data_IF_061591344103
#
_entry.id   IF_061591344103
#
_cell.length_a   1.000
_cell.length_b   1.000
_cell.length_c   1.000
_cell.angle_alpha   90.00
_cell.angle_beta   90.00
_cell.angle_gamma   90.00
#
_symmetry.space_group_name_H-M   'P 1'
#
loop_
_entity.id
_entity.type
_entity.pdbx_description
1 polymer ?
#
# COMPACT_ATOMS: atom_id res chain seq x y z
N UNK A 1 2.73 12.72 16.02
CA UNK A 1 3.57 12.47 15.01
C UNK A 1 3.46 12.75 13.45
N UNK A 2 2.32 12.20 12.67
CA UNK A 2 1.99 12.31 11.91
C UNK A 2 1.52 14.29 11.65
N UNK A 3 0.82 15.26 12.53
CA UNK A 3 0.77 15.91 12.28
C UNK A 3 1.72 16.99 12.28
N UNK A 4 3.15 16.74 12.77
CA UNK A 4 4.27 17.39 12.71
C UNK A 4 4.96 17.16 11.36
N UNK A 5 4.34 16.52 10.41
CA UNK A 5 5.19 16.95 9.37
C UNK A 5 4.53 17.69 8.48
N UNK A 6 5.48 18.45 8.03
CA UNK A 6 5.19 19.24 6.61
C UNK A 6 5.06 18.83 5.06
N UNK A 7 3.35 18.84 4.99
CA UNK A 7 3.09 18.54 3.60
C UNK A 7 2.00 18.99 3.53
N UNK A 8 1.62 19.38 2.10
CA UNK A 8 0.20 19.93 1.54
C UNK A 8 -0.62 18.59 1.83
N UNK A 9 -0.47 17.51 1.80
CA UNK A 9 -1.36 16.25 1.81
C UNK A 9 -0.66 15.05 2.47
N UNK A 10 -1.46 14.72 3.51
CA UNK A 10 -1.00 13.62 4.53
C UNK A 10 -1.90 12.77 4.88
N UNK A 11 -1.70 11.33 3.40
CA UNK A 11 -2.46 10.61 3.43
C UNK A 11 -2.48 8.97 3.81
N UNK A 12 -3.18 8.54 4.73
CA UNK A 12 -3.11 6.92 5.31
C UNK A 12 -3.80 6.14 5.50
N UNK A 13 -3.48 5.16 5.31
CA UNK A 13 -3.95 3.82 4.95
C UNK A 13 -3.94 3.14 6.33
N UNK A 14 -5.44 2.59 7.09
CA UNK A 14 -4.91 1.44 7.37
C UNK A 14 -4.12 0.40 7.36
N UNK A 15 -3.70 -0.23 8.08
CA UNK A 15 -2.84 -1.84 8.47
C UNK A 15 -3.47 -3.09 9.12
N UNK A 16 -2.86 -3.83 9.27
CA UNK A 16 -3.25 -5.04 9.76
C UNK A 16 -3.58 -5.38 11.68
N UNK A 17 -2.74 -4.34 11.99
CA UNK A 17 -2.95 -3.76 12.94
C UNK A 17 -3.66 -2.69 14.12
N UNK A 18 -4.11 -2.19 13.03
CA UNK A 18 -5.19 -1.01 13.29
C UNK A 18 -6.72 -1.89 13.54
N UNK A 19 -6.76 -2.36 14.20
CA UNK A 19 -7.76 -3.02 14.84
C UNK A 19 -8.98 -2.59 14.48
N UNK A 20 -9.31 -1.50 15.63
CA UNK A 20 -10.41 -0.80 15.48
C UNK A 20 -10.93 0.04 14.00
N UNK A 21 -10.03 0.02 13.46
CA UNK A 21 -10.12 0.81 11.96
C UNK A 21 -11.38 -0.40 11.09
N UNK A 22 -11.00 -1.68 11.05
CA UNK A 22 -11.80 -2.60 10.62
C UNK A 22 -13.41 -2.60 11.25
N UNK A 23 -14.41 -2.52 10.42
CA UNK A 23 -15.50 -2.60 10.87
C UNK A 23 -15.82 -3.73 11.32
N UNK A 24 -14.86 -5.25 10.99
CA UNK A 24 -15.93 -6.41 11.34
C UNK A 24 -14.59 -6.80 12.53
N UNK A 25 -15.44 -7.34 13.94
CA UNK A 25 -15.41 -7.19 15.34
C UNK A 25 -14.12 -8.48 15.11
N UNK A 26 -13.41 -8.29 15.61
CA UNK A 26 -12.05 -9.90 15.64
C UNK A 26 -11.40 -9.72 16.95
N UNK A 27 -12.13 -9.25 17.48
CA UNK A 27 -11.09 -9.41 19.25
C UNK A 27 -11.71 -10.45 20.14
N UNK A 28 -11.47 -11.30 20.46
CA UNK A 28 -11.77 -12.53 21.61
C UNK A 28 -12.25 -11.98 23.05
N UNK A 29 -13.79 -12.01 23.41
CA UNK A 29 -14.15 -11.97 24.32
C UNK A 29 -14.84 -9.92 24.84
N UNK A 30 -14.83 -9.62 23.22
CA UNK A 30 -15.33 -8.03 23.46
C UNK A 30 -16.90 -8.31 22.92
N UNK A 31 -17.77 -7.78 23.44
CA UNK A 31 -19.24 -7.65 22.99
C UNK A 31 -19.01 -6.79 21.13
N UNK A 32 -20.13 -6.96 20.81
CA UNK A 32 -20.20 -6.01 19.76
C UNK A 32 -20.71 -4.78 19.82
N UNK A 33 -21.10 -4.57 20.74
CA UNK A 33 -21.50 -2.55 21.24
C UNK A 33 -20.07 -2.19 21.63
N UNK A 34 -19.20 -2.90 22.55
CA UNK A 34 -18.01 -2.42 22.92
C UNK A 34 -17.27 -2.16 22.00
N UNK A 35 -16.86 -3.33 20.83
CA UNK A 35 -16.10 -3.16 19.52
C UNK A 35 -16.49 -1.66 18.66
N UNK A 36 -18.07 -1.65 18.80
CA UNK A 36 -18.46 -0.37 17.65
C UNK A 36 -18.11 0.91 18.56
N UNK A 37 -17.93 0.94 20.15
CA UNK A 37 -17.43 1.93 20.43
C UNK A 37 -15.84 2.46 20.42
N UNK A 38 -14.95 1.57 20.20
CA UNK A 38 -13.75 1.47 19.63
C UNK A 38 -13.63 2.26 18.48
N UNK A 39 -14.50 1.57 17.65
CA UNK A 39 -14.40 1.47 16.01
C UNK A 39 -14.41 3.11 15.85
N UNK A 40 -15.88 3.45 16.61
CA UNK A 40 -16.27 5.13 16.24
C UNK A 40 -15.11 5.96 16.94
N UNK A 41 -14.48 5.63 18.29
CA UNK A 41 -13.56 6.22 18.74
C UNK A 41 -12.19 6.61 17.47
N UNK A 42 -11.47 5.11 17.43
CA UNK A 42 -10.69 4.94 15.86
C UNK A 42 -10.99 6.25 14.92
N UNK A 43 -12.02 5.57 14.31
CA UNK A 43 -12.62 6.91 13.03
C UNK A 43 -12.44 8.06 13.59
N UNK A 44 -13.07 8.82 15.08
CA UNK A 44 -12.80 10.33 15.10
C UNK A 44 -11.30 10.83 15.19
N UNK A 45 -10.65 9.58 15.61
CA UNK A 45 -9.46 9.93 15.87
C UNK A 45 -8.17 10.24 14.04
N UNK A 46 -9.08 9.25 13.25
CA UNK A 46 -8.49 9.49 11.94
C UNK A 46 -9.43 10.26 10.87
N UNK A 47 -10.59 10.66 11.40
CA UNK A 47 -11.59 11.36 10.37
C UNK A 47 -11.87 12.85 10.67
N UNK A 48 -11.64 12.83 12.46
CA UNK A 48 -12.28 14.21 13.07
C UNK A 48 -12.00 15.50 13.01
N UNK A 49 -11.80 16.24 13.38
CA UNK A 49 -11.71 17.94 13.75
C UNK A 49 -10.16 17.17 14.11
N UNK A 50 -9.05 17.08 14.95
CA UNK A 50 -7.72 17.05 15.17
C UNK A 50 -7.01 16.64 13.74
N UNK A 51 -7.30 15.51 13.50
CA UNK A 51 -6.81 14.82 11.85
C UNK A 51 -7.35 15.52 10.93
N UNK A 52 -8.41 16.40 10.76
CA UNK A 52 -8.68 17.55 9.25
C UNK A 52 -7.60 18.55 9.93
N UNK A 53 -7.51 19.21 11.00
CA UNK A 53 -6.89 20.02 11.16
C UNK A 53 -5.35 20.01 11.11
N UNK A 54 -4.94 18.99 11.04
CA UNK A 54 -3.46 18.28 10.99
C UNK A 54 -3.04 18.17 9.08
N UNK A 55 -4.33 18.21 8.40
CA UNK A 55 -3.91 18.11 7.30
C UNK A 55 -4.05 16.37 6.66
N UNK A 56 -4.52 15.90 7.58
CA UNK A 56 -4.21 14.12 7.45
C UNK A 56 -5.91 13.77 6.87
N UNK A 57 -5.58 13.11 5.96
CA UNK A 57 -6.90 12.50 5.36
C UNK A 57 -6.66 10.93 5.11
N UNK A 58 -7.47 10.33 5.94
CA UNK A 58 -7.44 8.78 6.14
C UNK A 58 -8.23 8.37 4.71
N UNK A 59 -7.64 7.47 4.28
CA UNK A 59 -8.30 6.85 2.78
C UNK A 59 -8.97 4.88 2.95
N UNK A 60 -10.27 5.35 2.97
CA UNK A 60 -10.87 3.96 2.96
C UNK A 60 -10.32 3.20 1.44
N UNK A 61 -10.49 2.17 1.22
CA UNK A 61 -10.03 1.36 -0.32
C UNK A 61 -10.98 2.26 -1.21
N UNK A 62 -10.21 2.02 -2.15
CA UNK A 62 -11.24 2.63 -3.27
C UNK A 62 -9.57 3.42 -4.33
N UNK A 63 -10.31 4.60 -5.18
CA UNK A 63 -9.52 5.30 -6.14
C UNK A 63 -10.31 6.57 -5.50
N UNK A 64 -8.86 7.42 -5.03
CA UNK A 64 -9.23 8.85 -4.60
C UNK A 64 -8.17 10.02 -5.49
N UNK A 65 -8.89 10.86 -5.57
CA UNK A 65 -8.48 11.98 -6.62
C UNK A 65 -7.76 13.36 -5.59
N UNK A 66 -6.57 13.86 -5.93
CA UNK A 66 -6.05 15.15 -5.26
C UNK A 66 -5.82 15.65 -6.43
N UNK A 67 -6.02 17.04 -6.35
CA UNK A 67 -4.85 18.49 -6.58
C UNK A 67 -4.28 18.96 -6.08
N UNK A 68 -2.99 19.17 -5.81
CA UNK A 68 -1.67 20.31 -5.42
C UNK A 68 -1.97 21.33 -5.67
N UNK A 69 -0.97 22.46 -5.10
CA UNK A 69 -1.48 23.85 -4.67
C UNK A 69 -0.72 24.15 -6.53
N UNK A 70 0.06 23.00 -6.10
CA UNK A 70 1.25 23.66 -7.58
C UNK A 70 0.31 23.07 -9.20
N UNK A 71 -0.84 22.74 -9.11
CA UNK A 71 -1.87 22.51 -10.11
C UNK A 71 -1.87 20.72 -10.35
N UNK A 72 -0.89 20.08 -10.00
CA UNK A 72 -0.30 18.91 -10.81
C UNK A 72 -1.96 17.59 -9.93
N UNK A 73 -2.28 16.95 -11.07
CA UNK A 73 -3.48 15.84 -10.54
C UNK A 73 -3.49 15.01 -10.34
N UNK A 74 -3.29 13.52 -9.48
CA UNK A 74 -3.02 12.58 -9.52
C UNK A 74 -4.33 12.03 -8.78
N UNK A 75 -4.29 10.35 -9.13
CA UNK A 75 -5.07 9.79 -8.58
C UNK A 75 -4.14 8.42 -7.50
N UNK A 76 -4.73 8.01 -6.44
CA UNK A 76 -4.14 7.41 -5.52
C UNK A 76 -5.34 6.10 -4.93
N UNK A 77 -4.92 4.97 -5.65
CA UNK A 77 -5.40 3.71 -5.03
C UNK A 77 -4.75 3.39 -3.86
N UNK A 78 -5.73 3.21 -2.75
CA UNK A 78 -5.73 2.63 -1.19
C UNK A 78 -6.50 1.26 -0.82
N UNK A 79 -5.17 0.66 -0.11
CA UNK A 79 -6.12 -0.48 0.17
C UNK A 79 -5.59 -0.91 1.89
N UNK A 80 -6.36 -1.42 2.48
CA UNK A 80 -5.49 -1.76 3.92
C UNK A 80 -5.51 -3.10 3.92
N UNK A 81 -6.17 -3.74 2.86
CA UNK A 81 -6.15 -5.20 2.82
C UNK A 81 -4.78 -5.94 2.83
N UNK A 82 -4.44 -7.13 3.38
CA UNK A 82 -3.61 -8.04 3.41
C UNK A 82 -4.14 -9.88 3.31
N UNK A 83 -2.74 -10.09 2.16
CA UNK A 83 -2.98 -11.73 2.31
C UNK A 83 -2.94 -12.57 3.80
N UNK A 84 -4.05 -13.30 3.80
CA UNK A 84 -3.77 -14.66 5.15
C UNK A 84 -3.47 -14.11 6.48
N UNK A 85 -3.78 -12.61 6.60
CA UNK A 85 -3.14 -12.03 8.19
C UNK A 85 -3.24 -12.71 9.43
N UNK A 86 -2.99 -14.07 9.58
CA UNK A 86 -2.74 -14.80 11.06
C UNK A 86 -4.04 -14.06 12.23
N UNK A 87 -5.44 -14.16 11.77
CA UNK A 87 -6.23 -13.63 12.62
C UNK A 87 -6.27 -12.33 12.99
N UNK A 88 -5.44 -11.29 12.14
CA UNK A 88 -5.52 -9.94 12.35
C UNK A 88 -6.87 -9.58 11.43
N UNK A 89 -6.70 -8.08 11.58
CA UNK A 89 -8.09 -7.25 11.16
C UNK A 89 -6.91 -7.36 9.40
N UNK A 90 -8.62 -6.56 8.34
CA UNK A 90 -8.11 -6.47 7.28
C UNK A 90 -7.63 -7.86 6.20
N UNK A 91 -8.33 -8.87 6.57
CA UNK A 91 -7.88 -10.30 5.43
C UNK A 91 -8.49 -10.48 4.45
N UNK A 92 -8.26 -10.75 3.65
CA UNK A 92 -8.55 -11.56 2.66
C UNK A 92 -7.91 -13.04 2.33
N UNK A 93 -8.59 -14.09 2.14
CA UNK A 93 -8.26 -15.49 2.10
C UNK A 93 -7.59 -15.76 0.90
N UNK A 94 -5.94 -17.13 1.08
CA UNK A 94 -5.44 -17.12 -0.35
C UNK A 94 -6.18 -17.63 -1.60
N UNK A 95 -7.59 -17.81 -2.00
CA UNK A 95 -7.76 -18.06 -3.00
C UNK A 95 -8.78 -16.88 -3.82
N UNK A 96 -8.71 -15.89 -2.49
CA UNK A 96 -9.51 -14.79 -2.86
C UNK A 96 -8.76 -13.59 -3.46
N UNK A 97 -9.34 -12.89 -4.40
CA UNK A 97 -9.34 -11.55 -5.06
C UNK A 97 -9.68 -10.72 -5.18
N UNK A 98 -8.75 -9.86 -4.27
CA UNK A 98 -9.49 -8.47 -3.49
C UNK A 98 -9.32 -7.26 -5.02
N UNK A 99 -8.27 -7.45 -5.86
CA UNK A 99 -7.64 -6.23 -6.23
C UNK A 99 -7.87 -6.22 -8.10
N UNK A 100 -8.48 -7.63 -8.39
CA UNK A 100 -9.22 -7.82 -9.90
C UNK A 100 -10.56 -8.45 -9.81
N UNK A 101 -11.57 -7.98 -10.75
CA UNK A 101 -12.80 -8.26 -11.27
C UNK A 101 -12.20 -9.37 -11.32
N UNK A 102 -13.54 -10.00 -11.88
CA UNK A 102 -13.93 -11.55 -12.02
C UNK A 102 -13.56 -12.04 -13.63
N UNK A 103 -13.53 -10.97 -14.15
CA UNK A 103 -13.06 -11.29 -15.97
C UNK A 103 -11.70 -11.07 -15.74
N UNK A 104 -10.79 -10.35 -15.19
CA UNK A 104 -9.47 -9.88 -14.92
C UNK A 104 -8.53 -11.08 -14.16
N UNK A 105 -9.25 -12.16 -13.56
CA UNK A 105 -8.45 -12.86 -12.45
C UNK A 105 -8.78 -14.73 -12.94
N UNK A 106 -8.53 -15.65 -12.73
CA UNK A 106 -8.78 -16.86 -12.23
C UNK A 106 -9.13 -17.64 -11.07
N UNK A 107 -8.87 -16.50 -10.18
CA UNK A 107 -9.69 -16.91 -8.19
C UNK A 107 -10.99 -16.26 -8.10
N UNK A 108 -11.39 -16.36 -7.00
CA UNK A 108 -12.10 -16.15 -6.82
C UNK A 108 -12.26 -14.84 -6.04
N UNK A 109 -12.86 -14.01 -7.13
CA UNK A 109 -13.21 -12.44 -7.05
C UNK A 109 -14.02 -11.74 -5.78
N UNK A 110 -13.53 -11.10 -5.28
CA UNK A 110 -14.28 -10.63 -4.05
C UNK A 110 -13.87 -9.09 -3.88
N UNK A 111 -13.08 -8.63 -4.93
CA UNK A 111 -13.24 -7.42 -5.27
C UNK A 111 -14.53 -6.68 -5.18
N UNK A 112 -14.58 -5.51 -4.23
CA UNK A 112 -15.88 -4.41 -4.14
C UNK A 112 -14.87 -3.03 -4.73
N UNK A 113 -13.92 -2.72 -5.02
CA UNK A 113 -13.23 -1.82 -5.35
C UNK A 113 -12.20 -2.47 -5.99
N UNK A 114 -11.86 -2.90 -6.97
CA UNK A 114 -10.96 -4.07 -8.23
C UNK A 114 -10.28 -2.45 -8.00
N UNK A 115 -8.87 -2.53 -8.63
CA UNK A 115 -7.43 -1.27 -8.94
C UNK A 115 -7.97 -1.03 -10.30
N UNK A 116 -8.59 0.24 -10.70
CA UNK A 116 -8.75 0.55 -11.85
C UNK A 116 -7.43 0.79 -12.97
N UNK A 117 -7.68 0.87 -13.99
CA UNK A 117 -6.59 1.38 -14.99
C UNK A 117 -6.52 2.71 -14.53
N UNK A 118 -5.01 3.56 -14.97
CA UNK A 118 -4.73 5.04 -14.75
C UNK A 118 -4.49 5.29 -13.60
N UNK A 119 -4.60 4.79 -12.54
CA UNK A 119 -4.21 5.19 -11.16
C UNK A 119 -1.80 5.29 -11.20
N UNK A 120 -2.29 6.67 -10.60
CA UNK A 120 -0.80 6.90 -10.82
C UNK A 120 0.34 6.41 -9.88
N UNK A 121 -0.56 5.66 -8.77
CA UNK A 121 0.25 5.68 -7.00
C UNK A 121 -0.84 4.95 -6.76
N UNK A 122 -0.40 3.33 -6.23
CA UNK A 122 -1.13 2.42 -5.43
C UNK A 122 -0.86 2.66 -3.80
N UNK A 123 -1.38 2.37 -3.24
CA UNK A 123 -0.77 2.36 -1.33
C UNK A 123 -1.43 1.05 -0.96
N UNK A 124 -0.73 0.34 -0.69
CA UNK A 124 -1.47 -0.98 0.04
C UNK A 124 -0.81 -1.17 0.95
N UNK A 125 -0.97 -2.09 2.77
CA UNK A 125 -0.74 -2.60 3.87
C UNK A 125 -0.11 -3.44 3.49
N UNK A 126 0.01 -4.27 2.60
CA UNK A 126 1.00 -5.69 2.36
C UNK A 126 1.40 -5.40 0.90
N UNK A 127 2.18 -6.24 0.64
CA UNK A 127 3.28 -6.02 -0.74
C UNK A 127 2.52 -6.80 -1.44
N UNK A 128 3.10 -6.66 -2.87
CA UNK A 128 3.03 -7.47 -4.17
C UNK A 128 3.54 -9.01 -4.16
N UNK A 129 3.50 -10.16 -4.80
CA UNK A 129 4.44 -11.09 -4.85
C UNK A 129 5.54 -11.05 -5.11
N UNK A 130 6.55 -11.76 -4.91
CA UNK A 130 8.16 -11.39 -5.49
C UNK A 130 8.58 -9.96 -5.46
N UNK A 131 8.38 -9.03 -4.76
CA UNK A 131 9.16 -7.37 -4.17
C UNK A 131 8.72 -7.05 -3.25
N UNK A 132 10.01 -7.11 -2.75
CA UNK A 132 10.17 -6.64 -1.69
C UNK A 132 9.24 -7.21 -0.37
N UNK A 133 8.84 -8.40 -0.88
CA UNK A 133 8.06 -9.35 0.43
C UNK A 133 8.98 -10.49 1.01
N UNK A 134 9.86 -10.66 0.89
CA UNK A 134 10.34 -12.15 1.27
C UNK A 134 10.22 -11.85 3.33
N UNK A 135 10.74 -12.69 3.58
CA UNK A 135 10.42 -12.99 5.16
C UNK A 135 11.06 -14.60 5.06
N UNK A 136 12.24 -14.78 5.45
CA UNK A 136 12.43 -16.06 6.33
C UNK A 136 13.04 -17.23 4.76
N UNK A 137 13.25 -16.53 3.92
CA UNK A 137 12.97 -17.61 2.49
C UNK A 137 11.89 -17.70 1.58
N UNK A 138 10.65 -17.28 2.47
CA UNK A 138 8.92 -17.07 2.17
C UNK A 138 8.32 -16.00 1.60
N UNK A 139 7.98 -15.65 0.16
CA UNK A 139 7.17 -14.73 -0.45
C UNK A 139 6.04 -14.72 0.41
N UNK A 140 5.53 -13.32 1.22
CA UNK A 140 4.48 -13.32 1.62
C UNK A 140 3.21 -12.64 0.81
N UNK A 141 3.85 -11.45 -0.02
CA UNK A 141 3.09 -10.81 -1.10
C UNK A 141 2.22 -11.61 -1.79
N UNK A 142 0.67 -10.58 -2.28
CA UNK A 142 0.12 -10.83 -2.81
C UNK A 142 0.48 -11.55 -4.25
N UNK A 143 -0.40 -12.79 -5.10
CA UNK A 143 0.12 -12.79 -6.47
C UNK A 143 -0.75 -11.82 -7.63
N UNK A 144 -2.32 -11.65 -6.72
CA UNK A 144 -2.95 -11.40 -7.51
C UNK A 144 -3.18 -9.77 -7.30
N UNK A 145 -2.50 -9.04 -6.06
CA UNK A 145 -1.58 -7.70 -6.43
C UNK A 145 -0.57 -7.32 -7.19
N UNK A 146 0.14 -8.59 -7.48
CA UNK A 146 1.35 -8.45 -8.49
C UNK A 146 0.49 -8.30 -9.88
N UNK A 147 -0.76 -8.72 -10.06
CA UNK A 147 -1.33 -8.67 -11.05
C UNK A 147 -1.99 -7.68 -11.61
N UNK A 148 -2.78 -7.14 -10.42
CA UNK A 148 -3.31 -5.59 -10.56
C UNK A 148 -2.26 -4.62 -10.96
N UNK A 149 -1.29 -4.33 -10.40
CA UNK A 149 -0.04 -3.17 -10.43
C UNK A 149 0.46 -3.59 -11.52
N UNK A 150 0.53 -5.04 -12.04
CA UNK A 150 0.90 -4.83 -13.74
C UNK A 150 0.06 -4.75 -14.47
N UNK A 151 -1.28 -4.84 -14.76
CA UNK A 151 -1.96 -4.58 -15.23
C UNK A 151 -2.34 -2.84 -15.31
N UNK A 152 -1.96 -2.81 -14.25
CA UNK A 152 -2.34 -0.74 -13.88
C UNK A 152 -1.17 0.12 -14.32
N UNK A 153 -0.05 -0.39 -14.20
CA UNK A 153 1.31 0.16 -14.11
C UNK A 153 1.40 1.60 -13.79
N UNK A 154 1.08 1.95 -12.53
CA UNK A 154 1.30 3.30 -11.87
C UNK A 154 2.66 3.83 -11.64
N UNK A 155 3.19 5.01 -11.97
CA UNK A 155 4.35 5.49 -11.60
C UNK A 155 4.66 4.87 -10.36
N UNK A 156 4.09 4.50 -9.19
CA UNK A 156 4.16 4.12 -7.91
C UNK A 156 3.71 3.62 -7.30
N UNK A 157 4.20 2.02 -6.69
CA UNK A 157 3.45 1.18 -5.68
C UNK A 157 4.13 1.41 -3.94
N UNK A 158 4.02 2.06 -3.02
CA UNK A 158 4.16 2.20 -1.89
C UNK A 158 2.88 1.22 -0.83
N UNK A 159 3.94 0.78 -0.14
CA UNK A 159 3.57 -0.69 0.52
C UNK A 159 4.56 -0.93 2.24
N UNK A 160 4.12 -1.69 2.79
CA UNK A 160 4.83 -2.05 4.11
C UNK A 160 4.40 -3.88 4.39
N UNK A 161 3.98 -3.49 5.67
CA UNK A 161 3.96 -4.93 6.38
C UNK A 161 5.03 -5.90 6.31
N UNK A 162 5.75 -6.31 5.56
CA UNK A 162 7.06 -6.99 5.64
C UNK A 162 8.37 -6.07 6.12
N UNK A 163 8.16 -6.38 6.92
CA UNK A 163 9.74 -5.56 7.30
C UNK A 163 11.07 -5.51 6.75
N UNK A 164 10.78 -7.08 6.70
CA UNK A 164 12.43 -7.71 6.32
C UNK A 164 12.55 -7.26 4.65
N UNK A 165 11.92 -6.60 4.18
CA UNK A 165 11.08 -5.92 2.76
C UNK A 165 11.95 -4.57 2.45
N UNK A 166 12.39 -4.10 3.73
CA UNK A 166 11.89 -2.62 3.71
C UNK A 166 13.28 -1.94 2.39
N UNK A 167 12.79 -1.34 1.28
CA UNK A 167 13.51 -0.81 0.61
C UNK A 167 12.81 -0.24 -0.97
N UNK A 168 13.73 -0.14 -1.67
CA UNK A 168 13.19 0.88 -2.92
C UNK A 168 13.28 -0.40 -4.54
N UNK A 169 12.93 -0.38 -5.10
CA UNK A 169 12.94 -0.87 -6.40
C UNK A 169 12.70 -0.89 -8.00
N UNK A 170 12.76 -0.78 -8.69
CA UNK A 170 12.07 -0.34 -10.12
C UNK A 170 11.53 -1.60 -10.95
N UNK A 171 10.53 -1.95 -11.12
CA UNK A 171 9.82 -3.20 -11.97
C UNK A 171 9.81 -2.55 -13.16
N UNK A 172 10.61 -3.38 -14.30
CA UNK A 172 9.61 -2.90 -15.61
C UNK A 172 8.65 -3.97 -15.99
N UNK A 173 7.78 -3.50 -16.86
CA UNK A 173 6.87 -4.26 -17.52
C UNK A 173 7.00 -4.83 -18.52
N UNK A 174 7.07 -6.11 -18.57
CA UNK A 174 6.83 -6.86 -20.44
C UNK A 174 5.93 -6.47 -21.33
N UNK A 175 6.23 -6.07 -22.74
CA UNK A 175 5.47 -5.34 -23.66
C UNK A 175 3.89 -5.88 -23.68
N UNK A 176 4.28 -7.89 -23.42
CA UNK A 176 3.64 -8.34 -24.70
C UNK A 176 2.06 -8.12 -23.95
N UNK A 177 2.19 -7.90 -22.24
CA UNK A 177 0.64 -7.49 -21.78
C UNK A 177 0.17 -9.01 -21.15
N UNK A 178 0.83 -9.51 -21.11
CA UNK A 178 0.89 -11.05 -20.27
C UNK A 178 0.04 -11.04 -18.52
N UNK A 179 -1.06 -10.23 -18.60
CA UNK A 179 -1.92 -9.57 -17.75
C UNK A 179 -2.33 -10.53 -16.81
N UNK A 180 -2.73 -11.72 -17.60
CA UNK A 180 -3.92 -12.49 -17.01
C UNK A 180 -3.08 -13.53 -15.47
N UNK A 181 -1.77 -13.85 -15.14
CA UNK A 181 -1.01 -14.27 -14.54
C UNK A 181 0.22 -13.98 -14.48
N UNK A 182 1.13 -12.97 -14.19
CA UNK A 182 2.75 -12.79 -14.43
C UNK A 182 2.84 -13.97 -13.40
N UNK A 183 3.79 -14.29 -14.15
CA UNK A 183 4.81 -16.03 -12.82
C UNK A 183 6.18 -14.56 -12.54
N UNK A 184 6.42 -13.56 -12.91
CA UNK A 184 7.41 -13.18 -12.09
C UNK A 184 7.68 -11.59 -12.30
N UNK A 185 7.83 -10.54 -12.23
CA UNK A 185 7.94 -9.11 -12.26
C UNK A 185 9.29 -9.63 -12.33
N UNK A 186 9.82 -8.37 -13.19
CA UNK A 186 11.08 -8.26 -13.60
C UNK A 186 11.72 -6.53 -13.36
N UNK A 187 12.37 -6.76 -11.48
CA UNK A 187 13.25 -5.80 -11.34
C UNK A 187 13.73 -5.34 -12.29
N UNK A 188 14.51 -4.44 -11.90
CA UNK A 188 15.87 -4.18 -12.18
C UNK A 188 16.88 -4.67 -11.35
N UNK A 189 18.00 -4.84 -12.16
CA UNK A 189 18.87 -5.39 -10.93
C UNK A 189 19.66 -4.87 -10.40
N UNK A 190 19.34 -3.43 -9.77
CA UNK A 190 19.76 -2.51 -8.97
C UNK A 190 18.34 -2.15 -7.63
N UNK A 191 18.95 -2.56 -6.15
CA UNK A 191 17.91 -2.34 -5.68
C UNK A 191 18.21 -0.40 -5.47
N UNK A 192 17.42 0.64 -5.37
CA UNK A 192 17.60 1.81 -5.30
C UNK A 192 17.72 2.20 -3.64
N UNK A 193 18.66 3.23 -3.46
CA UNK A 193 19.94 3.15 -2.42
C UNK A 193 18.90 4.28 -1.79
N UNK A 194 18.65 4.23 -0.70
CA UNK A 194 17.62 5.13 0.23
C UNK A 194 18.71 6.22 1.04
N UNK A 195 18.63 7.94 0.25
CA UNK A 195 18.84 9.01 0.33
C UNK A 195 18.70 9.38 1.35
N UNK A 196 18.15 9.11 2.21
CA UNK A 196 17.57 9.88 3.51
C UNK A 196 18.36 10.86 4.61
N UNK A 197 18.37 12.08 4.84
CA UNK A 197 17.08 12.59 4.71
C UNK A 197 16.75 13.21 3.30
N UNK A 198 17.46 13.47 2.47
CA UNK A 198 17.65 13.90 1.02
C UNK A 198 16.55 13.07 -0.25
N UNK A 199 16.14 13.57 -0.70
CA UNK A 199 15.25 12.90 -1.66
C UNK A 199 15.97 12.13 -2.67
N UNK A 200 14.85 11.36 -3.40
CA UNK A 200 15.56 10.18 -3.90
C UNK A 200 15.23 10.29 -5.48
N UNK A 201 15.65 10.87 -6.53
CA UNK A 201 15.42 10.62 -7.74
C UNK A 201 15.61 10.11 -9.02
N UNK A 202 14.75 8.95 -9.12
CA UNK A 202 15.07 7.20 -9.96
C UNK A 202 13.55 8.28 -11.13
N UNK A 203 14.45 8.04 -12.04
CA UNK A 203 13.77 8.19 -13.52
C UNK A 203 13.28 6.69 -13.81
N UNK A 204 11.61 6.96 -13.82
CA UNK A 204 10.30 6.39 -14.24
C UNK A 204 9.83 6.32 -15.37
N UNK A 205 10.27 5.45 -16.31
CA UNK A 205 9.27 5.36 -17.30
C UNK A 205 7.85 4.91 -18.09
N UNK A 206 6.55 6.09 -17.30
CA UNK A 206 5.68 6.01 -17.45
C UNK A 206 4.67 4.71 -18.52
N UNK A 207 3.94 4.10 -17.80
CA UNK A 207 3.11 2.73 -18.43
C UNK A 207 4.11 1.41 -18.92
N UNK A 208 5.47 1.85 -18.74
CA UNK A 208 6.61 0.48 -18.36
C UNK A 208 7.16 0.02 -17.09
N UNK A 209 7.37 1.18 -16.39
CA UNK A 209 7.63 0.92 -15.17
C UNK A 209 7.25 1.71 -13.69
N UNK A 210 7.62 1.05 -12.71
CA UNK A 210 6.70 1.71 -11.50
C UNK A 210 7.80 1.41 -10.39
N UNK A 211 7.97 2.38 -9.78
CA UNK A 211 8.79 2.31 -8.97
C UNK A 211 7.90 1.65 -7.12
N UNK A 212 8.49 0.45 -7.06
CA UNK A 212 8.24 0.04 -5.63
C UNK A 212 8.81 0.24 -4.51
N UNK A 213 7.72 0.74 -3.42
CA UNK A 213 8.82 0.96 -2.25
C UNK A 213 7.90 0.41 -1.27
N UNK A 214 8.33 -0.20 -0.22
CA UNK A 214 8.52 -1.13 0.83
C UNK A 214 9.10 -0.15 2.34
N UNK A 215 7.95 0.97 2.71
CA UNK A 215 8.08 1.79 3.46
C UNK A 215 8.11 1.43 4.91
N UNK A 216 8.13 -0.11 5.36
CA UNK A 216 7.79 -0.56 6.60
C UNK A 216 9.25 -0.24 7.74
N UNK A 217 8.59 0.66 8.59
CA UNK A 217 9.16 1.76 9.56
C UNK A 217 9.48 0.76 10.76
N UNK A 218 9.01 -0.50 10.61
CA UNK A 218 9.64 -1.42 11.44
C UNK A 218 10.83 -2.45 11.35
N UNK A 219 11.73 -2.77 12.31
CA UNK A 219 12.78 -3.43 12.20
C UNK A 219 12.98 -4.42 12.92
N UNK A 220 12.96 -6.26 13.04
CA UNK A 220 13.49 -6.51 14.04
C UNK A 220 14.84 -6.45 14.65
N UNK A 221 15.10 -6.35 15.88
CA UNK A 221 16.00 -5.80 16.63
C UNK A 221 16.46 -6.94 17.59
N UNK A 222 17.63 -7.11 18.18
CA UNK A 222 17.90 -7.71 19.21
C UNK A 222 17.43 -7.19 20.62
N UNK A 223 16.79 -6.47 20.40
CA UNK A 223 16.01 -5.84 21.64
C UNK A 223 14.45 -5.36 21.29
N UNK A 224 13.69 -6.39 20.47
CA UNK A 224 12.57 -6.52 19.61
C UNK A 224 12.34 -5.49 18.47
N UNK A 225 10.92 -5.60 18.18
CA UNK A 225 10.22 -4.76 17.32
C UNK A 225 10.70 -2.83 17.03
N UNK A 226 11.24 -2.19 16.55
CA UNK A 226 11.83 -0.97 16.90
C UNK A 226 11.44 -0.27 15.37
N UNK A 227 11.21 1.24 15.03
CA UNK A 227 11.19 2.03 14.22
C UNK A 227 11.94 2.58 13.77
N UNK A 228 13.04 1.51 13.51
CA UNK A 228 14.16 1.85 13.17
C UNK A 228 14.56 2.23 11.14
N UNK A 229 14.12 2.05 10.52
CA UNK A 229 14.01 1.99 8.82
C UNK A 229 13.79 3.34 9.12
N UNK A 230 14.90 4.09 8.03
CA UNK A 230 14.56 5.20 7.63
C UNK A 230 13.64 5.65 6.49
N UNK A 231 12.94 6.80 6.94
CA UNK A 231 11.72 6.96 5.53
C UNK A 231 12.14 7.08 4.40
N UNK A 232 10.94 6.88 3.49
CA UNK A 232 11.66 7.68 1.96
C UNK A 232 11.30 9.21 2.00
N UNK A 233 12.21 9.98 0.97
CA UNK A 233 11.45 10.55 0.62
C UNK A 233 11.87 10.85 -1.12
N UNK A 234 11.03 10.94 -2.05
CA UNK A 234 11.08 10.10 -3.42
C UNK A 234 10.13 11.83 -3.91
N UNK A 235 11.15 11.93 -5.27
CA UNK A 235 10.78 12.64 -6.18
C UNK A 235 9.73 12.27 -7.54
N UNK A 236 8.69 12.18 -7.65
CA UNK A 236 7.83 11.62 -8.57
C UNK A 236 7.14 12.54 -9.77
N UNK A 237 7.65 12.59 -10.78
CA UNK A 237 6.79 13.48 -11.40
C UNK A 237 5.26 13.27 -11.81
N UNK A 238 4.30 13.97 -11.23
CA UNK A 238 3.29 13.55 -11.75
C UNK A 238 2.90 14.48 -12.54
N UNK A 239 1.47 13.36 -13.50
CA UNK A 239 0.94 14.25 -14.44
C UNK A 239 0.55 15.64 -14.36
N UNK A 240 0.75 16.57 -15.44
CA UNK A 240 -0.24 17.39 -15.49
C UNK A 240 -1.49 17.26 -15.84
N UNK A 241 -2.39 17.14 -15.61
CA UNK A 241 -3.67 17.22 -16.13
C UNK A 241 -4.40 18.27 -16.60
#
# INVERSE_FOLDING_TARGET
MLGTIEAELKLVVAGNHDIFLDATPRVENMSDEEYAEYHEAALEIMTGSLAKKSGITYLQEGTHTFTLGNGATFRVYASPYTAGSGGWVFPYGPLEDRFNDAQQTNRTSIATNPIPSGVDIVMTHGPPHLILDQVDGQHLGCPNLLRAVSRTRPLMHCFGHTHEGHGATIVTWQSDGSVKDPSSPTPLDTEQINEYPYANEWSIKPGQQTLMVNAAIMMNTSRGMKPNHKPFIVTLQLPCQ
#
